data_IF_665915285914
#
_entry.id   IF_665915285914
#
_cell.length_a   1.000
_cell.length_b   1.000
_cell.length_c   1.000
_cell.angle_alpha   90.00
_cell.angle_beta   90.00
_cell.angle_gamma   90.00
#
_symmetry.space_group_name_H-M   'P 1'
#
loop_
_entity.id
_entity.type
_entity.pdbx_description
1 polymer ?
#
# COMPACT_ATOMS: atom_id res chain seq x y z
N UNK A 1 -54.13 1.06 9.57
CA UNK A 1 -53.12 0.36 8.53
C UNK A 1 -53.33 1.44 7.46
N UNK A 2 -52.32 2.22 7.11
CA UNK A 2 -51.95 3.03 6.12
C UNK A 2 -50.71 2.79 5.86
N UNK A 3 -50.20 2.79 4.57
CA UNK A 3 -49.33 2.08 3.60
C UNK A 3 -48.59 3.24 3.48
N UNK A 4 -47.02 3.44 3.95
CA UNK A 4 -46.30 4.47 3.47
C UNK A 4 -46.00 4.42 2.21
N UNK A 5 -45.48 4.95 1.53
CA UNK A 5 -44.59 4.67 -0.36
C UNK A 5 -43.79 5.61 0.43
N UNK A 6 -42.55 5.35 -0.15
CA UNK A 6 -41.23 5.91 0.39
C UNK A 6 -40.78 6.61 -1.22
N UNK A 7 -40.64 8.04 -1.68
CA UNK A 7 -40.19 8.13 -2.98
C UNK A 7 -38.55 8.54 -3.06
N UNK A 8 -38.31 7.48 -3.73
CA UNK A 8 -36.61 8.06 -3.97
C UNK A 8 -36.50 9.19 -4.78
N UNK A 9 -35.53 10.66 -4.60
CA UNK A 9 -35.34 11.74 -5.30
C UNK A 9 -33.64 10.77 -5.65
N UNK A 10 -33.70 11.28 -7.00
CA UNK A 10 -32.23 11.53 -7.24
C UNK A 10 -31.96 12.78 -8.09
N UNK A 11 -30.98 13.37 -7.05
CA UNK A 11 -30.62 15.17 -7.65
C UNK A 11 -29.40 14.94 -8.11
N UNK A 12 -29.55 15.06 -9.07
CA UNK A 12 -27.88 15.41 -9.92
C UNK A 12 -27.42 16.79 -9.88
N UNK A 13 -26.91 17.64 -9.23
CA UNK A 13 -26.10 18.30 -9.33
C UNK A 13 -24.43 18.67 -9.17
N UNK A 14 -24.05 19.63 -10.55
CA UNK A 14 -22.95 19.85 -11.39
C UNK A 14 -23.10 21.37 -11.39
N UNK A 15 -21.84 22.07 -9.97
CA UNK A 15 -21.21 23.05 -10.54
C UNK A 15 -19.98 23.53 -9.68
N UNK A 16 -19.13 24.58 -9.44
CA UNK A 16 -17.82 24.26 -9.84
C UNK A 16 -16.79 24.47 -8.87
N UNK A 17 -15.94 23.74 -8.68
CA UNK A 17 -14.33 24.24 -8.15
C UNK A 17 -13.59 25.76 -7.60
N UNK A 18 -13.65 26.40 -7.15
CA UNK A 18 -12.50 27.46 -7.16
C UNK A 18 -11.91 27.44 -5.48
N UNK A 19 -10.27 27.31 -6.29
CA UNK A 19 -9.10 27.66 -5.75
C UNK A 19 -9.01 28.11 -4.13
N UNK A 20 -7.79 27.36 -3.46
CA UNK A 20 -6.18 27.78 -2.83
C UNK A 20 -6.25 28.71 -1.85
N UNK A 21 -6.11 28.39 -1.00
CA UNK A 21 -4.90 28.77 0.28
C UNK A 21 -3.43 28.32 0.09
N UNK A 22 -2.53 28.80 -0.47
CA UNK A 22 -1.33 28.20 0.35
C UNK A 22 -0.58 28.94 0.87
N UNK A 23 0.05 28.18 1.56
CA UNK A 23 0.59 28.74 3.10
C UNK A 23 2.38 28.45 2.97
N UNK A 24 3.02 29.56 2.67
CA UNK A 24 4.81 28.94 2.41
C UNK A 24 5.74 29.16 3.56
N UNK A 25 6.31 28.12 3.95
CA UNK A 25 8.06 28.12 5.12
C UNK A 25 9.43 28.20 3.99
N UNK A 26 10.08 28.94 4.59
CA UNK A 26 11.25 28.78 4.42
C UNK A 26 12.10 27.91 5.25
N UNK A 27 12.68 27.44 4.16
CA UNK A 27 13.81 26.32 5.17
C UNK A 27 15.29 27.27 5.48
N UNK A 28 15.71 27.37 6.84
CA UNK A 28 16.80 27.64 7.26
C UNK A 28 17.89 26.85 7.08
N UNK A 29 18.75 27.52 6.78
CA UNK A 29 20.62 26.83 6.22
C UNK A 29 21.06 25.69 6.62
N UNK A 30 21.61 25.00 6.19
CA UNK A 30 22.19 24.30 5.85
C UNK A 30 24.30 24.73 6.27
N UNK A 31 24.73 24.02 8.21
CA UNK A 31 25.93 24.81 8.12
C UNK A 31 26.60 23.42 7.57
N UNK A 32 27.69 24.09 6.63
CA UNK A 32 29.09 23.30 6.08
C UNK A 32 29.98 24.20 6.76
N UNK A 33 31.08 23.02 7.51
CA UNK A 33 32.32 23.46 8.12
C UNK A 33 33.25 22.34 8.31
N UNK A 34 34.07 21.32 7.53
CA UNK A 34 34.83 20.48 8.46
C UNK A 34 36.46 20.64 8.11
N UNK A 35 36.87 21.83 8.60
CA UNK A 35 38.31 22.26 8.63
C UNK A 35 38.89 21.39 8.47
N UNK A 36 40.21 20.79 7.77
CA UNK A 36 41.47 19.91 7.60
C UNK A 36 42.33 21.18 8.34
N UNK A 37 42.89 20.24 9.59
CA UNK A 37 44.34 21.09 9.97
C UNK A 37 44.86 19.98 10.64
N UNK A 38 46.49 19.41 10.23
CA UNK A 38 47.07 18.31 10.63
C UNK A 38 48.16 19.42 11.84
N UNK A 39 48.48 18.29 12.90
CA UNK A 39 49.99 18.00 13.22
C UNK A 39 50.11 16.77 14.61
N UNK A 40 50.26 15.91 13.97
CA UNK A 40 51.78 15.19 14.57
C UNK A 40 52.36 14.34 15.76
N UNK A 41 53.07 13.54 16.07
CA UNK A 41 53.23 12.25 15.76
C UNK A 41 53.40 11.49 16.99
N UNK A 42 54.21 9.83 16.82
CA UNK A 42 55.12 8.93 16.95
C UNK A 42 53.99 7.32 16.88
N UNK A 43 54.53 5.78 17.09
CA UNK A 43 55.86 5.86 16.15
C UNK A 43 56.12 3.95 15.84
N UNK A 44 56.76 3.89 14.80
CA UNK A 44 57.12 2.58 14.16
C UNK A 44 58.06 1.65 15.11
N UNK A 45 58.23 0.33 15.64
CA UNK A 45 59.45 -0.74 15.03
C UNK A 45 58.69 -1.72 14.54
N UNK A 46 59.80 -2.13 13.67
CA UNK A 46 59.96 -3.13 12.79
C UNK A 46 59.84 -4.55 13.70
N UNK A 47 59.31 -5.46 13.00
CA UNK A 47 59.97 -7.10 12.18
C UNK A 47 61.00 -7.73 13.02
N UNK A 48 60.46 -9.26 13.11
CA UNK A 48 60.34 -9.80 11.99
C UNK A 48 59.85 -11.13 11.89
N UNK A 49 59.69 -11.91 10.98
CA UNK A 49 58.90 -12.97 10.24
C UNK A 49 59.79 -14.18 10.64
N UNK A 50 58.80 -15.52 10.80
CA UNK A 50 59.08 -16.90 10.32
C UNK A 50 58.14 -17.40 9.86
N UNK A 51 59.06 -18.45 8.83
CA UNK A 51 57.28 -19.05 8.19
C UNK A 51 56.77 -20.34 8.48
N UNK A 52 55.66 -21.29 8.49
CA UNK A 52 55.72 -22.22 7.00
C UNK A 52 54.24 -22.00 6.77
N UNK A 53 54.05 -22.21 4.96
CA UNK A 53 52.89 -22.69 4.52
C UNK A 53 52.91 -24.09 4.15
N UNK A 54 51.84 -24.82 4.60
CA UNK A 54 51.49 -25.89 3.01
C UNK A 54 50.52 -26.55 3.51
N UNK A 55 49.58 -27.50 2.78
CA UNK A 55 47.84 -27.03 2.35
C UNK A 55 47.45 -27.90 2.81
N UNK A 56 45.77 -28.37 2.87
CA UNK A 56 45.36 -29.04 3.26
C UNK A 56 44.40 -29.51 2.05
N UNK A 57 45.13 -30.97 1.03
CA UNK A 57 44.66 -31.71 0.28
C UNK A 57 43.58 -32.48 0.80
N UNK A 58 42.60 -33.24 -0.37
CA UNK A 58 41.49 -33.93 0.45
C UNK A 58 42.14 -35.56 0.16
N UNK A 59 41.19 -36.37 1.15
CA UNK A 59 40.65 -37.54 0.86
C UNK A 59 40.05 -38.41 1.74
N UNK A 60 38.92 -38.87 1.82
CA UNK A 60 38.42 -39.95 2.12
C UNK A 60 38.30 -40.72 3.52
N UNK A 61 37.17 -41.33 4.10
CA UNK A 61 36.61 -42.14 4.58
C UNK A 61 36.21 -42.75 6.05
N UNK A 62 35.41 -42.69 6.79
CA UNK A 62 34.56 -43.36 7.35
C UNK A 62 35.59 -44.08 8.17
N UNK A 63 35.32 -44.07 9.94
CA UNK A 63 34.99 -45.70 10.73
C UNK A 63 34.26 -44.98 11.98
N UNK A 64 33.07 -45.64 12.09
CA UNK A 64 32.25 -45.27 13.58
C UNK A 64 33.71 -46.10 14.36
N UNK A 65 33.74 -44.98 15.91
CA UNK A 65 34.23 -45.80 17.04
C UNK A 65 33.28 -45.84 18.26
N UNK A 66 32.38 -46.70 18.48
CA UNK A 66 31.90 -47.21 19.06
C UNK A 66 33.06 -47.68 21.30
N UNK A 67 32.68 -46.90 21.59
CA UNK A 67 33.68 -46.80 22.83
C UNK A 67 32.64 -47.72 23.85
N UNK A 68 33.18 -48.61 24.65
CA UNK A 68 32.82 -49.42 25.51
C UNK A 68 32.95 -48.54 27.25
N UNK A 69 32.55 -48.68 27.84
CA UNK A 69 32.89 -48.09 29.57
C UNK A 69 33.72 -48.61 30.19
N UNK A 70 34.85 -48.05 30.64
CA UNK A 70 35.49 -48.97 31.41
C UNK A 70 35.32 -48.05 32.85
N UNK A 71 35.37 -48.35 33.63
CA UNK A 71 35.08 -47.99 35.07
C UNK A 71 36.08 -47.80 35.69
N UNK A 72 37.09 -46.52 35.98
CA UNK A 72 37.82 -46.40 36.79
C UNK A 72 37.31 -44.54 37.58
N UNK A 73 37.33 -44.43 39.01
CA UNK A 73 36.88 -43.26 39.75
C UNK A 73 37.61 -43.10 40.63
N UNK A 74 38.22 -41.99 40.25
CA UNK A 74 38.97 -40.87 41.12
C UNK A 74 39.66 -40.08 40.48
N UNK A 75 38.73 -38.64 39.71
CA UNK A 75 39.69 -37.31 40.31
C UNK A 75 38.15 -36.60 40.15
N UNK A 76 38.14 -35.75 41.55
CA UNK A 76 36.94 -34.63 41.42
C UNK A 76 37.99 -33.58 40.97
N UNK A 77 37.94 -33.08 39.19
CA UNK A 77 37.84 -31.56 39.12
C UNK A 77 36.50 -32.08 38.55
N UNK A 78 35.64 -30.78 38.84
CA UNK A 78 34.44 -30.25 38.22
C UNK A 78 34.92 -29.77 37.13
N UNK A 79 34.43 -30.53 36.20
CA UNK A 79 34.54 -29.36 34.77
C UNK A 79 33.83 -28.17 34.60
N UNK A 80 34.46 -27.40 35.43
CA UNK A 80 33.66 -25.62 34.99
C UNK A 80 33.44 -26.23 33.25
N UNK A 81 31.92 -26.28 33.43
CA UNK A 81 31.33 -26.44 31.91
C UNK A 81 31.76 -24.62 31.88
N UNK A 82 32.37 -24.89 30.71
CA UNK A 82 32.33 -23.49 29.91
C UNK A 82 30.55 -23.54 29.22
N UNK A 83 30.17 -23.06 29.84
CA UNK A 83 28.97 -22.98 28.90
C UNK A 83 29.04 -22.71 28.01
N UNK A 84 29.08 -23.42 26.33
CA UNK A 84 28.55 -23.83 25.24
C UNK A 84 28.57 -22.29 25.17
N UNK A 85 28.94 -20.92 24.32
CA UNK A 85 28.67 -20.30 23.50
C UNK A 85 27.06 -20.41 23.45
N UNK A 86 26.42 -19.94 23.70
CA UNK A 86 25.07 -19.53 23.69
C UNK A 86 24.97 -18.51 22.53
N UNK A 87 24.61 -19.42 21.44
CA UNK A 87 24.41 -18.61 19.94
C UNK A 87 23.20 -17.99 20.30
N UNK A 88 23.16 -16.89 20.95
CA UNK A 88 21.99 -16.05 21.23
C UNK A 88 21.21 -15.37 19.73
N UNK A 89 20.25 -15.41 18.61
CA UNK A 89 19.80 -15.06 17.80
C UNK A 89 18.61 -14.49 18.48
N UNK A 90 18.31 -13.10 18.58
CA UNK A 90 17.37 -12.61 19.24
C UNK A 90 16.00 -12.04 18.32
N UNK A 91 16.65 -11.90 17.44
CA UNK A 91 15.03 -11.82 16.22
C UNK A 91 14.44 -13.44 15.61
N UNK A 92 15.52 -14.33 15.80
CA UNK A 92 15.22 -15.41 14.80
C UNK A 92 15.35 -15.48 13.12
N UNK A 93 16.47 -14.29 13.09
CA UNK A 93 16.88 -14.58 11.38
C UNK A 93 17.29 -15.77 11.07
N UNK A 94 18.38 -16.12 11.72
CA UNK A 94 19.39 -17.01 11.34
C UNK A 94 21.14 -16.65 11.35
N UNK A 95 21.47 -15.10 11.84
CA UNK A 95 22.44 -14.72 12.33
C UNK A 95 22.27 -14.36 13.87
N UNK A 96 23.85 -14.64 14.25
CA UNK A 96 23.40 -14.76 16.18
C UNK A 96 24.10 -13.49 16.08
N UNK A 97 23.33 -12.59 16.98
CA UNK A 97 23.90 -11.51 18.16
C UNK A 97 25.20 -10.97 18.11
N UNK A 98 26.51 -12.19 17.94
CA UNK A 98 27.90 -11.16 18.11
C UNK A 98 27.85 -11.12 16.69
N UNK A 99 27.65 -11.95 15.21
CA UNK A 99 27.82 -11.86 14.22
C UNK A 99 27.08 -10.35 13.89
N UNK A 100 26.00 -10.08 14.33
CA UNK A 100 25.49 -8.86 13.79
C UNK A 100 26.20 -7.87 14.12
N UNK A 101 26.15 -7.75 15.98
CA UNK A 101 27.32 -6.79 16.19
C UNK A 101 28.65 -6.56 15.59
N UNK A 102 29.13 -7.48 14.85
CA UNK A 102 30.23 -7.37 14.13
C UNK A 102 30.18 -6.86 12.36
N UNK A 103 28.94 -6.89 12.19
CA UNK A 103 28.13 -6.21 10.64
C UNK A 103 27.68 -4.98 11.16
N UNK A 104 27.05 -4.55 11.99
CA UNK A 104 26.69 -3.60 12.62
C UNK A 104 25.30 -3.56 12.19
N UNK A 105 24.67 -4.57 12.16
CA UNK A 105 22.80 -4.96 12.10
C UNK A 105 22.63 -4.82 13.64
N UNK A 106 21.25 -4.54 13.94
CA UNK A 106 20.32 -4.27 14.93
C UNK A 106 19.89 -6.15 15.72
N UNK A 107 20.82 -7.02 16.34
CA UNK A 107 19.79 -8.14 16.41
C UNK A 107 18.92 -8.45 17.19
N UNK A 108 17.94 -7.16 16.98
CA UNK A 108 16.39 -7.23 17.60
C UNK A 108 15.39 -7.11 16.09
N UNK A 109 15.68 -6.78 14.96
CA UNK A 109 15.33 -6.79 14.02
C UNK A 109 15.85 -7.56 12.78
N UNK A 110 15.00 -8.91 12.02
CA UNK A 110 15.79 -9.55 11.31
C UNK A 110 16.23 -8.82 9.69
N UNK A 111 15.65 -8.13 9.62
CA UNK A 111 15.82 -7.30 8.73
C UNK A 111 16.04 -5.84 8.77
N UNK A 112 17.22 -5.16 8.63
CA UNK A 112 18.28 -4.28 9.78
C UNK A 112 17.55 -2.76 8.77
N UNK A 113 17.99 -3.16 7.50
CA UNK A 113 17.54 -1.61 6.66
C UNK A 113 16.21 -1.51 5.83
N UNK A 114 15.38 -2.59 6.33
CA UNK A 114 13.61 -2.63 6.14
C UNK A 114 13.35 -2.45 4.31
N UNK A 115 13.96 -3.74 3.51
CA UNK A 115 14.25 -4.01 2.44
C UNK A 115 13.39 -4.60 2.09
N UNK A 116 12.95 -6.13 2.99
CA UNK A 116 12.25 -7.08 2.49
C UNK A 116 13.11 -8.37 2.65
N UNK A 117 14.37 -8.68 2.93
CA UNK A 117 15.17 -9.67 2.52
C UNK A 117 16.08 -9.35 3.87
N UNK A 118 15.79 -10.60 4.99
CA UNK A 118 16.31 -10.33 6.62
C UNK A 118 18.26 -10.60 6.49
N UNK A 119 18.15 -10.12 7.59
CA UNK A 119 20.28 -10.10 7.08
C UNK A 119 20.98 -10.86 6.88
N UNK A 120 20.62 -12.34 7.35
CA UNK A 120 20.71 -13.83 7.59
C UNK A 120 21.31 -13.96 5.43
N UNK A 121 20.02 -13.68 4.92
CA UNK A 121 19.96 -14.09 3.60
C UNK A 121 20.49 -13.31 2.63
N UNK A 122 21.02 -11.80 3.39
CA UNK A 122 21.61 -10.91 2.47
C UNK A 122 23.02 -11.41 2.48
N UNK A 123 23.51 -11.60 3.67
CA UNK A 123 25.33 -11.99 3.73
C UNK A 123 25.50 -13.50 3.39
N UNK A 124 24.78 -14.33 3.63
CA UNK A 124 24.90 -15.77 3.53
C UNK A 124 24.55 -16.12 2.20
N UNK A 125 23.19 -15.18 1.45
CA UNK A 125 22.61 -15.99 0.42
C UNK A 125 23.02 -14.99 -0.98
N UNK A 126 22.81 -14.14 -0.82
CA UNK A 126 22.68 -12.76 -1.93
C UNK A 126 23.84 -11.81 -2.39
N UNK A 127 24.89 -11.62 -0.95
CA UNK A 127 25.76 -10.98 -1.03
C UNK A 127 25.46 -9.79 -1.61
N UNK A 128 24.57 -8.99 -0.48
CA UNK A 128 24.33 -7.76 -0.71
C UNK A 128 25.10 -6.96 0.82
N UNK A 129 24.51 -6.02 0.76
CA UNK A 129 24.77 -5.06 2.22
C UNK A 129 24.19 -4.74 3.39
N UNK A 130 23.41 -5.43 4.18
CA UNK A 130 22.65 -5.53 5.74
C UNK A 130 21.96 -4.16 6.21
N UNK A 131 22.69 -3.23 5.48
CA UNK A 131 22.77 -1.54 5.67
C UNK A 131 22.34 -0.63 4.95
N UNK A 132 22.48 -1.35 3.79
CA UNK A 132 22.28 -0.78 2.70
C UNK A 132 21.05 -1.34 1.78
N UNK A 133 19.88 -0.59 2.07
CA UNK A 133 18.60 -1.46 1.36
C UNK A 133 18.24 -1.81 -0.54
N UNK A 134 19.63 -1.07 -0.58
CA UNK A 134 19.75 -1.24 -2.56
C UNK A 134 21.32 -1.17 -2.97
N UNK A 135 21.97 -2.33 -3.08
CA UNK A 135 23.11 -2.72 -2.21
C UNK A 135 23.67 -2.51 -4.06
N UNK A 136 23.10 -2.39 -5.20
CA UNK A 136 23.22 -1.88 -6.64
C UNK A 136 23.26 -0.52 -7.02
N UNK A 137 22.44 0.15 -5.79
CA UNK A 137 21.96 1.55 -6.41
C UNK A 137 21.41 2.18 -7.63
N UNK A 138 20.29 1.28 -7.99
CA UNK A 138 19.18 1.29 -9.37
C UNK A 138 18.31 2.02 -8.90
N UNK A 139 17.73 2.22 -7.26
CA UNK A 139 16.28 2.34 -6.67
C UNK A 139 15.60 1.26 -6.55
N UNK A 140 15.92 0.13 -7.01
CA UNK A 140 15.12 -1.40 -6.62
C UNK A 140 15.66 -1.43 -5.32
N UNK A 141 14.76 -2.07 -4.54
CA UNK A 141 15.34 -2.27 -2.97
C UNK A 141 15.75 -3.98 -3.18
N UNK A 142 16.32 -4.48 -2.78
CA UNK A 142 17.42 -6.02 -2.83
C UNK A 142 16.24 -6.97 -2.50
N UNK A 143 15.52 -6.62 -1.76
CA UNK A 143 14.43 -7.59 -1.36
C UNK A 143 13.10 -7.49 -2.11
N UNK A 144 13.01 -6.65 -2.99
CA UNK A 144 11.82 -6.67 -4.11
C UNK A 144 12.48 -7.27 -5.13
N UNK A 145 14.14 -7.08 -5.68
CA UNK A 145 14.67 -7.36 -6.75
C UNK A 145 14.24 -9.18 -6.28
N UNK A 146 15.13 -10.12 -5.34
CA UNK A 146 15.08 -10.83 -4.79
C UNK A 146 13.28 -11.41 -5.16
N UNK A 147 12.76 -10.78 -4.51
CA UNK A 147 10.86 -11.34 -5.08
C UNK A 147 10.54 -11.33 -6.08
N UNK A 148 10.97 -10.87 -6.81
CA UNK A 148 10.35 -10.66 -9.01
C UNK A 148 11.73 -11.30 -9.61
N UNK A 149 12.65 -12.37 -8.53
CA UNK A 149 13.43 -12.71 -9.19
C UNK A 149 14.91 -11.75 -10.10
N UNK A 150 14.64 -11.25 -9.86
CA UNK A 150 15.73 -10.00 -10.15
C UNK A 150 17.11 -10.49 -9.07
N UNK A 151 18.27 -9.92 -9.57
CA UNK A 151 19.93 -9.74 -9.17
C UNK A 151 20.50 -8.76 -8.43
N UNK A 152 19.76 -9.03 -6.96
CA UNK A 152 20.11 -7.64 -6.22
C UNK A 152 21.29 -7.30 -5.98
N UNK A 153 22.49 -7.11 -7.00
CA UNK A 153 24.16 -7.32 -6.94
C UNK A 153 24.38 -6.54 -8.10
N UNK A 154 22.76 -5.83 -9.21
CA UNK A 154 23.78 -5.98 -10.71
C UNK A 154 22.24 -5.04 -11.24
N UNK A 155 22.49 -3.84 -11.32
CA UNK A 155 21.54 -2.56 -11.86
C UNK A 155 20.61 -2.82 -12.87
N UNK A 156 19.54 -2.67 -12.59
CA UNK A 156 18.92 -2.59 -13.62
C UNK A 156 18.18 -1.62 -14.83
N UNK A 157 19.17 -1.58 -15.51
CA UNK A 157 18.83 -0.40 -16.79
C UNK A 157 19.08 0.64 -17.16
N UNK A 158 20.30 1.22 -17.80
CA UNK A 158 20.48 2.53 -18.32
C UNK A 158 19.71 2.59 -19.45
N UNK A 159 18.74 1.97 -19.60
CA UNK A 159 18.51 1.72 -21.29
C UNK A 159 16.86 2.74 -21.85
N UNK A 160 16.87 3.58 -21.49
CA UNK A 160 15.53 4.62 -21.84
C UNK A 160 14.40 4.17 -22.65
N UNK A 161 14.00 2.94 -22.80
CA UNK A 161 12.56 2.80 -22.96
C UNK A 161 11.61 2.68 -22.07
N UNK A 162 10.68 2.90 -21.88
CA UNK A 162 9.19 2.92 -20.59
C UNK A 162 8.51 3.05 -21.84
N UNK A 163 7.64 2.11 -22.09
CA UNK A 163 6.60 1.91 -23.54
C UNK A 163 5.48 2.85 -23.04
N UNK A 164 4.58 2.81 -21.85
CA UNK A 164 3.67 3.18 -21.37
C UNK A 164 4.12 4.02 -20.14
N UNK A 165 5.01 4.08 -19.46
CA UNK A 165 5.46 5.59 -19.11
C UNK A 165 4.86 5.62 -17.55
N UNK A 166 5.36 4.47 -16.99
CA UNK A 166 4.92 3.84 -15.65
C UNK A 166 6.18 3.79 -14.51
N UNK A 167 7.21 3.89 -15.11
CA UNK A 167 8.84 3.64 -14.45
C UNK A 167 9.66 2.57 -14.56
N UNK A 168 8.79 1.52 -15.34
CA UNK A 168 9.59 0.15 -15.51
C UNK A 168 10.35 0.28 -17.08
N UNK A 169 11.23 -0.26 -17.18
CA UNK A 169 11.90 -0.22 -18.67
C UNK A 169 11.48 -1.48 -19.19
N UNK A 170 11.24 -1.35 -20.38
CA UNK A 170 10.59 -2.53 -21.15
C UNK A 170 11.69 -3.70 -20.96
N UNK A 171 12.58 -3.69 -19.98
CA UNK A 171 13.52 -4.70 -20.54
C UNK A 171 13.05 -5.78 -18.78
N UNK A 172 13.31 -4.44 -18.15
CA UNK A 172 12.69 -4.87 -16.60
C UNK A 172 11.19 -5.65 -16.66
N UNK A 173 10.38 -4.53 -17.13
CA UNK A 173 8.91 -5.72 -17.33
C UNK A 173 8.98 -6.98 -17.67
N UNK A 174 9.79 -7.31 -19.48
CA UNK A 174 9.99 -8.48 -19.90
C UNK A 174 10.52 -9.63 -18.93
N UNK A 175 11.25 -9.25 -17.69
CA UNK A 175 12.03 -10.23 -17.20
C UNK A 175 11.31 -10.55 -15.74
N UNK A 176 10.05 -9.61 -15.57
CA UNK A 176 9.16 -9.99 -14.35
C UNK A 176 7.91 -10.64 -14.73
N UNK A 177 8.00 -10.46 -16.06
CA UNK A 177 6.72 -10.56 -16.70
C UNK A 177 5.64 -9.66 -16.43
N UNK A 178 5.62 -8.44 -16.64
CA UNK A 178 4.29 -7.77 -16.39
C UNK A 178 4.55 -6.98 -17.93
N UNK A 179 3.46 -6.28 -18.67
CA UNK A 179 3.21 -6.17 -19.77
C UNK A 179 3.64 -4.17 -20.25
N UNK A 180 4.75 -4.97 -21.41
CA UNK A 180 5.40 -3.45 -21.39
C UNK A 180 4.47 -2.31 -22.34
N UNK A 181 2.66 -2.16 -22.01
CA UNK A 181 2.17 -1.44 -22.66
C UNK A 181 0.69 -1.62 -22.21
N UNK A 182 0.91 -1.72 -20.53
CA UNK A 182 0.03 -1.17 -19.91
C UNK A 182 1.05 -1.43 -18.70
N UNK A 183 0.72 0.11 -18.12
CA UNK A 183 1.43 0.66 -16.53
C UNK A 183 0.91 -0.05 -15.41
N UNK A 184 -0.47 -1.44 -15.51
CA UNK A 184 -1.27 -1.78 -14.59
C UNK A 184 -1.39 -2.95 -15.25
N UNK A 185 -0.88 -4.00 -14.86
CA UNK A 185 -0.57 -5.45 -15.18
C UNK A 185 -1.56 -6.29 -14.61
N UNK A 186 -1.82 -5.89 -13.46
CA UNK A 186 -2.61 -7.32 -12.61
C UNK A 186 -4.42 -6.06 -12.84
N UNK A 187 -4.37 -4.73 -12.87
CA UNK A 187 -5.19 -4.09 -13.13
C UNK A 187 -5.95 -3.44 -11.98
N UNK A 188 -5.25 -3.88 -10.79
CA UNK A 188 -5.31 -3.28 -9.31
C UNK A 188 -5.87 -1.88 -9.36
N UNK A 189 -4.69 -1.18 -10.07
CA UNK A 189 -5.20 0.16 -9.67
C UNK A 189 -3.49 1.06 -9.12
N UNK A 190 -2.82 0.11 -8.49
CA UNK A 190 -1.13 0.79 -8.62
C UNK A 190 -0.71 0.21 -10.23
N UNK A 191 0.32 0.88 -10.42
CA UNK A 191 0.86 0.77 -11.86
C UNK A 191 2.46 -0.16 -11.37
N UNK A 192 2.72 -1.17 -12.35
CA UNK A 192 3.54 -2.09 -11.69
C UNK A 192 4.78 -1.36 -11.29
N UNK A 193 5.49 -0.31 -12.30
CA UNK A 193 6.62 0.68 -11.43
C UNK A 193 6.58 1.35 -10.14
N UNK A 194 5.04 1.74 -9.67
CA UNK A 194 4.92 1.99 -8.22
C UNK A 194 4.98 0.57 -7.56
N UNK A 195 4.46 -0.14 -7.21
CA UNK A 195 4.41 -1.57 -6.74
C UNK A 195 5.90 -1.90 -6.74
N UNK A 196 6.57 -2.05 -7.74
CA UNK A 196 8.08 -2.14 -7.41
C UNK A 196 9.19 -1.34 -6.57
N UNK A 197 8.74 0.02 -7.34
CA UNK A 197 9.55 0.74 -6.33
C UNK A 197 9.12 1.03 -5.08
N UNK A 198 7.99 1.12 -5.45
CA UNK A 198 7.18 0.89 -3.95
C UNK A 198 7.49 -0.14 -2.31
N UNK A 199 7.32 -0.78 -2.80
CA UNK A 199 7.47 -2.39 -2.06
C UNK A 199 9.26 -1.97 -1.28
N UNK A 200 9.46 -2.34 -0.46
CA UNK A 200 8.31 -3.51 1.05
C UNK A 200 7.70 -2.12 1.71
N UNK A 201 8.01 -0.62 1.71
CA UNK A 201 8.57 0.87 2.11
C UNK A 201 6.40 1.16 2.31
N UNK A 202 6.68 1.90 1.26
CA UNK A 202 4.84 2.18 0.78
C UNK A 202 4.00 1.19 0.49
N UNK A 203 4.30 -0.30 -0.08
CA UNK A 203 3.10 -0.80 -0.29
C UNK A 203 4.14 -2.43 0.20
N UNK A 204 4.00 -2.80 1.50
CA UNK A 204 4.53 -4.12 1.61
C UNK A 204 4.00 -5.23 0.95
N UNK A 205 4.99 -6.21 0.25
CA UNK A 205 4.32 -7.38 -0.47
C UNK A 205 3.84 -6.86 -1.85
N UNK A 206 3.70 -5.90 -2.27
CA UNK A 206 3.28 -5.72 -3.90
C UNK A 206 3.36 -6.56 -5.08
N UNK A 207 2.51 -7.21 -5.10
CA UNK A 207 2.98 -7.87 -7.00
C UNK A 207 2.81 -7.39 -8.05
N UNK A 208 2.91 -6.61 -9.03
CA UNK A 208 2.73 -6.42 -9.84
C UNK A 208 1.99 -7.52 -11.03
N UNK A 209 1.73 -8.69 -10.36
CA UNK A 209 1.16 -9.51 -10.99
C UNK A 209 0.16 -10.37 -10.50
N UNK A 210 -0.22 -10.03 -9.09
CA UNK A 210 -1.40 -10.18 -8.41
C UNK A 210 -1.95 -8.95 -7.73
N UNK A 211 -3.45 -8.81 -7.46
CA UNK A 211 -4.26 -8.13 -7.32
C UNK A 211 -3.85 -7.34 -5.87
N UNK A 212 -3.36 -6.74 -5.54
CA UNK A 212 -3.67 -5.70 -4.01
C UNK A 212 -4.25 -5.36 -3.32
N UNK A 213 -5.30 -4.93 -2.39
CA UNK A 213 -5.89 -4.42 -1.86
C UNK A 213 -5.41 -3.21 -0.70
N UNK A 214 -5.18 -1.91 -0.87
CA UNK A 214 -4.04 -1.58 0.39
C UNK A 214 -5.92 -0.70 1.33
N UNK A 215 -5.34 -1.28 2.41
CA UNK A 215 -6.56 -0.36 3.20
C UNK A 215 -5.82 0.38 4.51
N UNK A 216 -6.02 1.81 4.73
CA UNK A 216 -5.33 2.62 6.02
C UNK A 216 -6.83 2.82 6.92
N UNK A 217 -6.59 1.72 8.19
CA UNK A 217 -7.48 1.46 9.17
C UNK A 217 -7.38 2.20 10.15
N UNK A 218 -8.04 3.59 10.48
CA UNK A 218 -7.93 4.51 11.29
C UNK A 218 -9.18 4.37 12.22
N UNK A 219 -9.29 4.40 13.77
CA UNK A 219 -10.26 4.59 14.87
C UNK A 219 -9.89 5.39 15.66
N UNK A 220 -10.62 5.89 16.25
CA UNK A 220 -11.83 6.77 17.52
C UNK A 220 -10.48 5.76 18.54
N UNK A 221 -10.05 6.83 19.61
CA UNK A 221 -9.50 6.18 20.99
C UNK A 221 -10.17 5.45 21.44
N UNK A 222 -11.42 5.50 21.29
CA UNK A 222 -12.55 4.72 22.01
C UNK A 222 -13.07 3.22 21.60
N UNK A 223 -12.59 3.12 20.02
CA UNK A 223 -12.84 1.76 19.39
C UNK A 223 -11.28 1.22 19.34
N UNK A 224 -12.11 -0.12 19.76
CA UNK A 224 -10.17 -1.07 20.04
C UNK A 224 -10.66 -1.52 18.39
N UNK A 225 -9.68 -1.77 17.35
CA UNK A 225 -9.90 -2.67 15.87
C UNK A 225 -10.06 -3.93 16.38
N UNK A 226 -10.57 -4.97 15.69
CA UNK A 226 -11.24 -6.05 15.68
C UNK A 226 -10.00 -6.62 14.80
N UNK A 227 -8.25 -7.34 15.23
CA UNK A 227 -8.26 -7.74 14.19
C UNK A 227 -8.56 -8.86 13.60
N UNK A 228 -9.01 -9.74 14.25
CA UNK A 228 -9.12 -11.16 13.83
C UNK A 228 -10.55 -11.08 13.09
N UNK A 229 -11.64 -9.74 12.96
CA UNK A 229 -12.32 -9.74 11.55
C UNK A 229 -11.88 -9.37 10.29
N UNK A 230 -10.82 -8.29 11.13
CA UNK A 230 -9.54 -7.84 9.53
C UNK A 230 -8.78 -9.25 8.72
N UNK A 231 -8.27 -9.82 9.43
CA UNK A 231 -7.63 -11.44 9.03
C UNK A 231 -8.14 -12.60 8.32
N UNK A 232 -9.98 -12.43 9.05
CA UNK A 232 -11.15 -13.25 8.00
C UNK A 232 -11.26 -12.80 6.80
N UNK A 233 -11.77 -11.58 6.87
CA UNK A 233 -11.75 -10.41 5.73
C UNK A 233 -10.61 -10.91 4.58
N UNK A 234 -9.59 -10.75 4.91
CA UNK A 234 -8.14 -11.27 4.03
C UNK A 234 -8.27 -12.45 3.43
N UNK A 235 -8.74 -13.58 4.24
CA UNK A 235 -8.51 -14.49 4.19
C UNK A 235 -9.72 -14.91 2.98
N UNK A 236 -10.80 -13.93 2.79
CA UNK A 236 -12.21 -14.21 2.20
C UNK A 236 -11.76 -13.65 0.72
N UNK A 237 -10.96 -12.47 0.81
CA UNK A 237 -10.66 -12.04 -0.70
C UNK A 237 -9.83 -12.66 -1.00
N UNK A 238 -8.74 -13.10 -0.58
CA UNK A 238 -7.20 -14.07 -1.24
C UNK A 238 -7.99 -15.59 -1.41
N UNK A 239 -9.38 -16.14 -1.21
CA UNK A 239 -9.76 -16.94 -1.56
C UNK A 239 -10.86 -16.80 -3.22
N UNK A 240 -11.07 -15.32 -3.70
CA UNK A 240 -11.91 -14.68 -4.93
C UNK A 240 -11.71 -15.62 -5.56
N UNK A 241 -12.55 -16.45 -6.44
CA UNK A 241 -12.22 -16.62 -8.09
C UNK A 241 -11.95 -15.36 -9.22
N UNK A 242 -11.19 -14.55 -8.93
CA UNK A 242 -10.86 -13.29 -9.34
C UNK A 242 -9.06 -13.27 -10.14
N UNK A 243 -9.08 -13.51 -11.24
CA UNK A 243 -7.88 -14.57 -11.92
C UNK A 243 -6.55 -13.10 -12.23
N UNK A 244 -5.47 -13.59 -12.01
CA UNK A 244 -4.19 -13.27 -12.34
C UNK A 244 -2.96 -13.38 -13.27
N UNK A 245 -2.60 -11.82 -13.32
CA UNK A 245 -1.20 -12.58 -14.53
C UNK A 245 -0.11 -13.34 -14.42
N UNK A 246 0.04 -13.70 -12.76
CA UNK A 246 1.17 -14.51 -12.20
C UNK A 246 0.34 -16.49 -12.18
N UNK A 247 -1.38 -16.25 -12.83
CA UNK A 247 -1.71 -17.42 -12.88
C UNK A 247 -2.40 -17.94 -11.69
N UNK A 248 -2.68 -17.37 -10.65
CA UNK A 248 -3.24 -17.58 -9.38
C UNK A 248 -4.64 -17.00 -9.33
N UNK A 249 -5.23 -17.09 -8.34
CA UNK A 249 -6.59 -16.50 -8.20
C UNK A 249 -6.63 -16.03 -6.73
N UNK A 250 -7.33 -14.78 -6.48
CA UNK A 250 -7.60 -14.01 -5.18
C UNK A 250 -6.84 -12.72 -5.40
N UNK A 251 -7.26 -11.95 -4.01
CA UNK A 251 -6.70 -10.54 -3.94
C UNK A 251 -5.67 -10.71 -2.55
N UNK A 252 -4.30 -9.96 -2.59
CA UNK A 252 -3.81 -9.78 -1.58
C UNK A 252 -4.31 -8.79 -0.70
N UNK A 253 -5.08 -8.59 0.29
CA UNK A 253 -5.52 -7.48 1.05
C UNK A 253 -4.66 -7.15 2.33
N UNK A 254 -4.03 -5.73 2.57
CA UNK A 254 -3.72 -4.89 3.43
C UNK A 254 -4.18 -4.27 4.22
N UNK A 255 -4.53 -4.45 5.61
CA UNK A 255 -4.88 -3.76 6.49
C UNK A 255 -3.66 -2.98 7.09
N UNK A 256 -3.78 -1.60 7.24
CA UNK A 256 -2.65 -1.05 7.45
C UNK A 256 -3.51 -0.17 8.66
N UNK A 257 -2.99 -0.58 10.19
CA UNK A 257 -3.31 0.02 11.00
C UNK A 257 -2.86 1.31 11.54
N UNK A 258 -3.00 2.57 11.14
CA UNK A 258 -2.20 3.79 11.78
C UNK A 258 -2.86 4.48 13.04
N UNK A 259 -3.31 5.48 12.57
CA UNK A 259 -4.12 5.90 13.69
C UNK A 259 -5.14 5.56 14.29
N UNK A 260 -5.00 5.00 15.47
CA UNK A 260 -6.35 4.32 16.29
C UNK A 260 -6.11 5.54 17.63
N UNK A 261 -5.67 6.62 17.99
CA UNK A 261 -5.96 7.33 18.98
C UNK A 261 -6.92 8.71 18.53
N UNK A 262 -7.92 8.72 17.60
CA UNK A 262 -8.46 9.81 17.18
C UNK A 262 -9.18 10.61 17.88
N UNK A 263 -9.15 12.10 18.39
CA UNK A 263 -10.02 12.66 19.51
C UNK A 263 -10.96 13.68 19.27
N UNK A 264 -10.93 13.51 17.98
CA UNK A 264 -12.18 14.16 17.22
C UNK A 264 -13.69 13.64 17.78
N UNK A 265 -14.69 14.25 17.59
CA UNK A 265 -16.05 13.91 18.14
C UNK A 265 -15.87 12.30 17.40
N UNK A 266 -16.36 11.33 18.73
CA UNK A 266 -16.38 9.81 17.95
C UNK A 266 -17.25 9.77 17.25
N UNK A 267 -18.98 10.68 16.19
CA UNK A 267 -19.36 10.17 15.36
C UNK A 267 -18.82 10.51 13.93
N UNK A 268 -19.09 9.54 12.91
CA UNK A 268 -18.99 9.69 11.43
C UNK A 268 -20.20 10.13 10.98
N UNK A 269 -20.02 11.21 10.04
CA UNK A 269 -21.35 11.38 9.32
C UNK A 269 -20.83 11.55 8.13
N UNK A 270 -21.42 10.13 7.43
CA UNK A 270 -21.34 10.20 5.69
C UNK A 270 -21.48 10.92 4.74
N UNK A 271 -22.32 12.06 5.51
CA UNK A 271 -22.19 13.42 4.30
C UNK A 271 -21.93 14.08 5.04
N UNK A 272 -21.06 14.26 5.60
CA UNK A 272 -20.46 15.45 5.59
C UNK A 272 -18.93 14.77 6.57
N UNK A 273 -18.10 14.09 5.21
CA UNK A 273 -17.21 13.35 5.57
C UNK A 273 -15.83 14.52 5.64
N UNK A 274 -15.75 15.50 5.71
CA UNK A 274 -14.55 16.64 5.62
C UNK A 274 -13.61 15.94 7.14
N UNK A 275 -14.20 16.01 7.96
CA UNK A 275 -13.66 15.80 9.35
C UNK A 275 -12.75 14.59 8.99
N UNK A 276 -13.08 13.38 8.73
CA UNK A 276 -12.70 12.22 8.62
C UNK A 276 -10.94 12.25 7.72
N UNK A 277 -11.43 12.50 6.19
CA UNK A 277 -10.48 12.65 5.28
C UNK A 277 -9.37 13.04 5.68
N UNK A 278 -9.16 14.02 6.79
CA UNK A 278 -7.99 14.66 7.58
C UNK A 278 -6.59 13.82 8.01
N UNK A 279 -7.34 12.52 8.57
CA UNK A 279 -6.81 11.74 8.93
C UNK A 279 -6.28 10.33 7.44
N UNK A 280 -6.70 10.60 6.75
CA UNK A 280 -6.05 9.60 5.48
C UNK A 280 -4.82 10.33 5.33
N UNK A 281 -3.56 9.61 5.94
CA UNK A 281 -2.71 10.85 5.51
C UNK A 281 -1.92 9.89 4.15
N UNK A 282 -2.51 8.64 3.78
CA UNK A 282 -2.19 8.01 2.37
C UNK A 282 -3.03 8.44 1.17
N UNK A 283 -3.99 9.30 1.56
CA UNK A 283 -5.20 10.27 0.78
C UNK A 283 -3.95 10.56 -0.99
N UNK A 284 -5.01 9.74 -1.94
CA UNK A 284 -4.12 9.74 -3.28
C UNK A 284 -2.77 8.82 -3.43
N UNK A 285 -2.22 8.02 -2.42
CA UNK A 285 -1.78 7.38 -2.60
C UNK A 285 -1.89 5.79 -2.54
N UNK A 286 -2.38 5.23 -3.92
CA UNK A 286 -3.17 3.88 -3.67
C UNK A 286 -3.79 3.20 -2.87
N UNK A 287 -4.21 4.12 -1.84
CA UNK A 287 -4.73 3.39 -0.47
C UNK A 287 -6.59 3.56 -0.50
N UNK A 288 -7.35 2.50 -0.03
CA UNK A 288 -8.34 2.98 0.83
C UNK A 288 -8.46 2.99 2.16
N UNK A 289 -9.72 3.56 2.22
CA UNK A 289 -9.90 3.84 3.70
C UNK A 289 -11.15 3.40 4.22
N UNK A 290 -10.64 2.96 5.74
CA UNK A 290 -11.22 2.52 6.58
C UNK A 290 -11.84 3.35 7.93
N UNK A 291 -12.87 3.86 8.22
CA UNK A 291 -12.63 4.81 9.42
C UNK A 291 -13.35 4.18 10.49
N UNK A 292 -13.01 3.66 11.78
CA UNK A 292 -14.06 3.26 13.14
C UNK A 292 -14.53 3.89 14.06
N UNK A 293 -15.58 4.49 13.89
CA UNK A 293 -15.76 5.40 14.78
C UNK A 293 -17.25 4.82 16.25
N UNK A 294 -17.32 5.51 17.46
CA UNK A 294 -18.28 4.86 18.24
C UNK A 294 -19.74 4.78 17.52
N UNK A 295 -19.99 5.55 16.75
CA UNK A 295 -21.24 5.41 15.67
C UNK A 295 -20.96 6.18 14.42
N UNK A 296 -21.54 5.62 13.59
CA UNK A 296 -21.80 6.45 11.97
C UNK A 296 -22.94 6.60 11.61
N UNK A 297 -23.57 7.95 10.76
CA UNK A 297 -24.55 8.39 10.82
C UNK A 297 -24.65 8.47 8.75
N UNK A 298 -25.96 8.88 8.25
CA UNK A 298 -26.24 9.20 7.45
C UNK A 298 -27.69 10.49 7.66
N UNK A 299 -27.49 11.78 7.25
CA UNK A 299 -28.16 12.39 7.52
C UNK A 299 -29.56 12.09 8.63
N UNK A 300 -28.56 11.89 9.96
CA UNK A 300 -28.84 12.31 11.01
C UNK A 300 -29.36 10.67 11.33
N UNK A 301 -29.14 9.64 10.63
CA UNK A 301 -29.41 7.86 10.76
C UNK A 301 -28.38 7.51 10.90
N UNK A 302 -28.22 7.04 12.26
CA UNK A 302 -27.22 5.49 12.44
C UNK A 302 -27.51 4.50 12.09
N UNK A 303 -26.37 4.34 11.09
CA UNK A 303 -26.08 3.06 10.36
C UNK A 303 -25.12 2.09 11.14
N UNK A 304 -24.98 0.94 10.42
CA UNK A 304 -24.00 -0.20 11.50
C UNK A 304 -22.61 0.27 10.60
N UNK A 305 -22.61 0.79 9.08
CA UNK A 305 -21.42 1.06 8.25
C UNK A 305 -21.84 2.00 7.08
N UNK A 306 -20.92 2.31 6.29
CA UNK A 306 -21.13 2.82 4.30
C UNK A 306 -20.27 3.00 3.91
N UNK A 307 -19.93 2.59 2.58
CA UNK A 307 -18.84 2.58 1.80
C UNK A 307 -19.15 3.63 0.70
N UNK A 308 -18.51 4.23 0.64
CA UNK A 308 -18.09 5.74 -0.62
C UNK A 308 -17.27 6.02 -1.33
N UNK A 309 -17.26 5.69 -2.89
CA UNK A 309 -15.88 6.33 -3.18
C UNK A 309 -14.09 6.05 -2.50
N UNK A 310 -14.30 4.98 -2.28
CA UNK A 310 -12.87 4.38 -1.75
C UNK A 310 -12.41 4.38 -0.16
N UNK A 311 -13.92 4.51 0.54
CA UNK A 311 -13.50 4.68 1.80
C UNK A 311 -15.02 3.92 2.52
N UNK A 312 -14.43 3.40 3.99
CA UNK A 312 -15.66 2.88 4.50
C UNK A 312 -15.82 3.58 5.65
N UNK A 313 -17.23 4.18 6.29
CA UNK A 313 -17.00 4.17 7.62
C UNK A 313 -17.52 3.17 8.64
N UNK A 314 -16.80 2.49 9.87
CA UNK A 314 -17.38 1.53 10.23
C UNK A 314 -18.19 2.24 11.45
N UNK A 315 -19.15 1.70 12.39
CA UNK A 315 -19.67 1.55 13.30
C UNK A 315 -18.87 0.52 14.51
N UNK A 316 -17.89 0.73 15.57
CA UNK A 316 -17.33 0.21 15.99
C UNK A 316 -17.57 -0.95 16.80
N UNK A 317 -18.61 -0.81 17.05
CA UNK A 317 -19.64 -1.82 17.86
C UNK A 317 -20.13 -3.13 16.84
N UNK A 318 -19.68 -3.00 15.47
CA UNK A 318 -20.00 -3.78 14.96
C UNK A 318 -19.18 -4.43 13.51
N UNK A 319 -17.80 -4.38 14.20
CA UNK A 319 -16.96 -4.92 13.36
C UNK A 319 -16.77 -6.27 13.20
N UNK A 320 -17.58 -6.62 12.04
CA UNK A 320 -17.68 -8.33 11.90
C UNK A 320 -16.88 -8.38 10.41
N UNK A 321 -16.63 -9.43 9.81
CA UNK A 321 -16.37 -10.15 9.00
C UNK A 321 -16.76 -9.77 7.79
N UNK A 322 -18.24 -10.71 8.25
CA UNK A 322 -19.00 -9.95 7.49
C UNK A 322 -19.66 -8.73 7.15
N UNK A 323 -19.30 -7.64 7.71
CA UNK A 323 -19.77 -6.27 7.35
C UNK A 323 -18.47 -5.66 6.45
N UNK A 324 -17.12 -5.99 7.51
CA UNK A 324 -16.29 -6.00 6.12
C UNK A 324 -15.88 -6.24 4.44
N UNK A 325 -16.85 -7.45 4.29
CA UNK A 325 -16.35 -8.25 3.33
C UNK A 325 -17.75 -6.97 2.30
N UNK A 326 -19.01 -7.12 3.10
CA UNK A 326 -20.38 -6.27 2.50
C UNK A 326 -19.93 -5.04 2.00
N UNK A 327 -18.84 -3.94 2.78
CA UNK A 327 -18.58 -2.98 2.43
C UNK A 327 -17.48 -2.88 1.60
N UNK A 328 -16.67 -3.58 1.45
CA UNK A 328 -15.22 -4.20 0.55
C UNK A 328 -16.16 -4.59 -1.01
N UNK A 329 -17.11 -5.10 -0.55
CA UNK A 329 -17.81 -5.21 -2.34
C UNK A 329 -18.38 -4.46 -2.78
N UNK A 330 -18.99 -3.28 -2.20
CA UNK A 330 -19.45 -1.99 -2.52
C UNK A 330 -18.23 -1.25 -2.99
N UNK A 331 -16.99 -1.59 -2.17
CA UNK A 331 -16.16 -0.78 -3.49
C UNK A 331 -15.57 -1.46 -4.14
N UNK A 332 -15.58 -3.01 -4.90
CA UNK A 332 -15.40 -3.82 -5.56
C UNK A 332 -16.10 -3.82 -6.89
N UNK A 333 -17.10 -2.47 -6.72
CA UNK A 333 -17.84 -2.43 -8.15
C UNK A 333 -19.29 -3.09 -8.73
N UNK A 334 -19.41 -3.70 -6.76
CA UNK A 334 -21.23 -4.58 -6.33
C UNK A 334 -21.72 -3.43 -5.79
N UNK A 335 -22.91 -2.97 -6.75
CA UNK A 335 -23.96 -2.09 -6.24
C UNK A 335 -25.56 -2.40 -6.16
N UNK A 336 -25.80 -1.51 -5.17
CA UNK A 336 -27.44 -2.09 -4.70
C UNK A 336 -28.38 -1.90 -6.58
N UNK A 337 -27.70 -1.28 -7.31
CA UNK A 337 -28.81 -1.26 -8.83
C UNK A 337 -28.35 -2.67 -9.54
N UNK A 338 -27.42 -3.47 -9.01
CA UNK A 338 -27.08 -4.66 -10.01
C UNK A 338 -28.19 -5.88 -9.64
N UNK A 339 -29.08 -5.89 -8.92
CA UNK A 339 -29.90 -6.94 -8.70
C UNK A 339 -30.59 -6.58 -7.57
N UNK A 340 -31.67 -7.38 -7.28
CA UNK A 340 -32.91 -6.95 -5.66
C UNK A 340 -32.40 -7.74 -4.87
N UNK A 341 -31.07 -8.30 -5.12
CA UNK A 341 -30.91 -9.21 -3.78
C UNK A 341 -29.16 -8.03 -3.27
N UNK A 342 -28.84 -7.42 -3.61
CA UNK A 342 -28.16 -6.36 -2.89
C UNK A 342 -28.48 -5.49 -2.24
N UNK A 343 -28.16 -4.86 -1.15
CA UNK A 343 -28.88 -4.02 -0.21
C UNK A 343 -29.98 -3.65 -0.31
N UNK A 344 -30.37 -5.50 -0.22
CA UNK A 344 -32.14 -5.18 0.37
C UNK A 344 -32.29 -6.86 0.98
N UNK A 345 -33.64 -6.98 1.39
CA UNK A 345 -34.30 -8.01 1.66
C UNK A 345 -34.97 -8.32 0.86
N UNK A 346 -35.29 -8.38 -0.53
CA UNK A 346 -36.23 -8.51 -1.45
C UNK A 346 -36.08 -10.24 -1.65
N UNK A 347 -34.79 -10.23 -1.61
CA UNK A 347 -34.31 -11.78 -2.02
C UNK A 347 -34.32 -12.63 -1.06
N UNK A 348 -34.54 -13.76 -0.61
CA UNK A 348 -34.38 -14.76 0.52
C UNK A 348 -32.61 -15.14 0.32
N UNK A 349 -31.91 -15.55 1.13
CA UNK A 349 -30.98 -16.08 1.40
C UNK A 349 -30.78 -17.23 0.61
N UNK A 350 -31.56 -18.16 0.54
CA UNK A 350 -31.66 -19.17 -0.66
C UNK A 350 -31.98 -19.04 -2.09
N UNK A 351 -32.61 -17.46 -2.11
CA UNK A 351 -32.43 -16.98 -3.45
C UNK A 351 -31.37 -16.20 -4.39
N UNK A 352 -30.13 -15.15 -3.46
CA UNK A 352 -29.32 -14.97 -3.63
C UNK A 352 -28.16 -15.10 -2.78
N UNK A 353 -27.78 -16.32 -2.17
CA UNK A 353 -26.24 -16.29 -1.08
C UNK A 353 -25.53 -15.58 -1.16
N UNK A 354 -25.46 -14.24 -0.84
CA UNK A 354 -24.21 -12.73 -0.98
C UNK A 354 -24.78 -12.39 0.02
N UNK A 355 -23.31 -12.14 0.70
CA UNK A 355 -22.94 -11.15 1.86
C UNK A 355 -23.68 -9.71 1.38
N UNK A 356 -23.64 -9.11 -0.24
CA UNK A 356 -24.24 -8.41 -0.42
C UNK A 356 -25.28 -7.99 -0.11
N UNK A 357 -26.76 -9.55 0.51
CA UNK A 357 -27.68 -9.19 0.93
C UNK A 357 -28.06 -8.78 2.57
N UNK A 358 -29.00 -7.83 2.84
CA UNK A 358 -29.15 -7.75 4.35
C UNK A 358 -29.86 -8.67 5.05
N UNK A 359 -30.46 -9.48 4.06
CA UNK A 359 -30.59 -11.12 5.00
C UNK A 359 -29.62 -12.04 5.16
N UNK A 360 -28.86 -12.02 4.44
CA UNK A 360 -27.23 -12.48 4.66
C UNK A 360 -26.63 -12.88 5.27
N UNK A 361 -26.37 -11.28 5.64
CA UNK A 361 -25.18 -9.87 6.21
C UNK A 361 -25.66 -9.99 8.32
N UNK A 362 -27.10 -10.79 8.08
CA UNK A 362 -27.75 -10.81 9.39
C UNK A 362 -27.89 -12.40 10.14
N UNK A 363 -27.57 -13.19 8.83
CA UNK A 363 -27.62 -14.62 9.71
C UNK A 363 -26.12 -15.41 10.13
N UNK A 364 -26.05 -16.44 10.47
CA UNK A 364 -25.51 -17.27 10.89
C UNK A 364 -24.62 -18.29 9.82
N UNK A 365 -24.43 -18.25 8.51
CA UNK A 365 -24.12 -18.73 7.41
C UNK A 365 -22.79 -18.42 6.97
N UNK A 366 -22.40 -19.24 6.58
CA UNK A 366 -20.63 -18.84 6.26
C UNK A 366 -20.44 -17.98 5.47
N UNK A 367 -19.28 -17.12 4.82
CA UNK A 367 -18.91 -15.44 3.74
C UNK A 367 -19.12 -16.26 2.61
N UNK A 368 -19.96 -15.65 1.88
CA UNK A 368 -20.21 -16.10 0.35
C UNK A 368 -20.39 -14.95 -0.59
N UNK A 369 -19.89 -14.80 -1.54
CA UNK A 369 -20.86 -14.11 -2.77
C UNK A 369 -21.35 -14.60 -3.66
N UNK A 370 -22.37 -14.01 -3.89
CA UNK A 370 -22.79 -14.81 -5.88
C UNK A 370 -21.95 -15.59 -6.96
N UNK A 371 -22.37 -16.42 -7.45
CA UNK A 371 -22.38 -17.20 -8.57
C UNK A 371 -23.12 -17.07 -9.28
N UNK A 372 -22.51 -16.88 -10.50
CA UNK A 372 -23.51 -17.21 -11.67
C UNK A 372 -24.73 -18.07 -11.37
N UNK A 373 -25.53 -17.89 -11.77
CA UNK A 373 -27.28 -18.73 -12.24
C UNK A 373 -27.75 -18.58 -11.10
N UNK A 374 -27.81 -18.93 -9.34
CA UNK A 374 -28.33 -18.63 -8.29
C UNK A 374 -29.55 -17.83 -8.56
N UNK A 375 -29.91 -17.37 -9.64
CA UNK A 375 -31.02 -16.09 -9.94
C UNK A 375 -32.20 -15.75 -8.89
N UNK A 376 -32.14 -14.14 -9.00
CA UNK A 376 -32.82 -13.60 -10.42
C UNK A 376 -31.86 -12.43 -10.75
N UNK A 377 -31.05 -12.27 -11.65
CA UNK A 377 -31.05 -12.95 -12.68
C UNK A 377 -29.60 -12.85 -13.57
N UNK A 378 -28.27 -13.18 -12.53
CA UNK A 378 -27.62 -13.92 -12.78
C UNK A 378 -26.10 -12.93 -12.81
N UNK A 379 -26.56 -12.11 -11.30
CA UNK A 379 -25.73 -11.21 -10.33
C UNK A 379 -24.65 -12.48 -10.10
N UNK A 380 -23.87 -12.44 -11.10
CA UNK A 380 -22.16 -13.22 -10.24
C UNK A 380 -21.48 -11.77 -9.92
N UNK A 381 -21.73 -12.01 -8.47
CA UNK A 381 -21.03 -10.52 -8.33
C UNK A 381 -19.55 -10.49 -7.88
N UNK A 382 -18.75 -11.56 -8.44
CA UNK A 382 -17.61 -12.21 -8.58
C UNK A 382 -16.96 -11.68 -10.10
N UNK A 383 -18.22 -11.73 -10.88
CA UNK A 383 -18.10 -11.15 -12.17
C UNK A 383 -18.13 -9.35 -12.31
N UNK A 384 -19.21 -9.07 -11.44
CA UNK A 384 -18.98 -7.48 -11.19
C UNK A 384 -18.09 -7.22 -10.98
N UNK A 385 -17.43 -7.57 -9.88
CA UNK A 385 -15.99 -7.03 -9.76
C UNK A 385 -15.07 -7.80 -10.50
N UNK A 386 -14.95 -8.49 -11.69
CA UNK A 386 -14.12 -8.43 -12.38
C UNK A 386 -14.11 -7.95 -13.43
N UNK A 387 -15.47 -6.99 -14.11
CA UNK A 387 -16.07 -6.15 -14.90
C UNK A 387 -15.64 -4.63 -14.34
N UNK A 388 -15.44 -4.61 -13.58
CA UNK A 388 -15.85 -3.09 -12.85
C UNK A 388 -14.67 -2.76 -11.59
N UNK A 389 -13.82 -4.09 -11.04
CA UNK A 389 -12.57 -3.56 -10.90
C UNK A 389 -11.37 -3.01 -11.80
N UNK A 390 -12.14 -1.45 -11.98
CA UNK A 390 -11.69 0.15 -12.41
C UNK A 390 -11.45 0.17 -11.37
N UNK A 391 -10.18 0.39 -10.36
CA UNK A 391 -10.07 1.15 -8.83
C UNK A 391 -10.03 2.63 -9.21
N UNK A 392 -10.97 3.32 -8.28
CA UNK A 392 -10.96 4.91 -8.00
C UNK A 392 -9.71 5.04 -7.56
N UNK A 393 -8.78 4.36 -7.27
CA UNK A 393 -7.23 5.20 -7.11
C UNK A 393 -6.57 5.84 -7.75
N UNK A 394 -6.85 7.37 -7.62
CA UNK A 394 -5.72 8.28 -7.84
C UNK A 394 -4.28 8.24 -7.76
N UNK A 395 -3.31 7.43 -8.55
CA UNK A 395 -1.94 7.63 -8.77
C UNK A 395 -1.38 8.47 -9.45
N UNK A 396 -1.91 9.27 -9.81
CA UNK A 396 -1.47 10.66 -10.64
C UNK A 396 -0.56 11.71 -9.67
N UNK A 397 -0.39 11.74 -8.67
CA UNK A 397 0.55 12.29 -7.55
C UNK A 397 1.87 11.22 -7.35
N UNK A 398 1.46 9.69 -7.35
CA UNK A 398 2.66 8.57 -7.49
C UNK A 398 3.41 8.51 -8.90
N UNK A 399 2.68 9.13 -10.24
CA UNK A 399 3.22 8.74 -11.28
C UNK A 399 4.30 10.30 -11.73
N UNK A 400 4.40 10.79 -10.63
CA UNK A 400 4.95 12.40 -10.80
C UNK A 400 6.27 12.17 -11.48
N UNK A 401 6.55 12.03 -12.60
CA UNK A 401 7.70 12.17 -13.77
C UNK A 401 8.08 14.03 -13.18
N UNK A 402 9.13 14.25 -12.32
CA UNK A 402 9.78 15.68 -11.73
C UNK A 402 9.34 16.68 -13.41
N UNK A 403 8.87 17.57 -13.11
CA UNK A 403 9.19 18.68 -14.44
C UNK A 403 9.47 20.10 -13.30
N UNK A 404 10.62 20.10 -13.54
CA UNK A 404 11.28 21.36 -13.12
C UNK A 404 10.29 22.56 -12.91
N UNK A 405 10.15 23.00 -11.84
CA UNK A 405 9.11 24.28 -11.61
C UNK A 405 10.07 25.33 -12.72
N UNK A 406 8.99 25.90 -13.46
CA UNK A 406 9.56 27.38 -14.69
C UNK A 406 10.07 28.22 -13.90
N UNK A 407 10.92 28.95 -13.89
CA UNK A 407 11.00 30.34 -13.30
C UNK A 407 10.13 31.60 -13.58
N UNK A 408 9.22 31.74 -12.67
CA UNK A 408 8.40 33.12 -12.82
C UNK A 408 9.44 34.54 -12.58
N UNK A 409 9.63 35.16 -13.81
CA UNK A 409 9.93 36.26 -13.64
C UNK A 409 9.09 37.91 -13.03
N UNK A 410 9.75 38.42 -12.14
CA UNK A 410 9.17 38.95 -10.82
C UNK A 410 8.30 40.13 -11.78
N UNK A 411 7.36 40.70 -11.23
CA UNK A 411 6.71 42.13 -12.02
C UNK A 411 6.37 42.57 -11.09
N UNK A 412 6.90 44.34 -10.98
CA UNK A 412 7.21 45.00 -9.95
C UNK A 412 5.60 45.51 -9.53
N UNK A 413 5.95 46.14 -8.01
CA UNK A 413 4.44 46.23 -7.23
C UNK A 413 4.53 47.83 -7.39
N UNK A 414 3.30 47.62 -7.67
CA UNK A 414 2.44 49.38 -7.35
C UNK A 414 0.94 48.82 -6.52
N UNK A 415 1.10 49.52 -5.54
CA UNK A 415 0.31 49.67 -4.30
C UNK A 415 -1.18 50.50 -5.09
N UNK A 416 -2.32 50.11 -4.08
CA UNK A 416 -3.84 50.59 -4.67
C UNK A 416 -3.92 52.08 -4.06
N UNK A 417 -4.38 52.85 -4.33
CA UNK A 417 -5.45 53.97 -4.21
C UNK A 417 -6.95 54.12 -4.54
N UNK A 418 -7.82 54.48 -3.31
CA UNK A 418 -9.22 54.16 -3.47
C UNK A 418 -9.76 55.41 -4.30
N UNK A 419 -11.02 55.27 -4.38
CA UNK A 419 -12.16 55.94 -4.85
C UNK A 419 -12.12 57.10 -5.34
N UNK A 420 -13.12 57.04 -6.53
CA UNK A 420 -13.98 57.96 -6.80
C UNK A 420 -15.46 58.09 -7.95
N UNK A 421 -16.33 58.39 -7.92
CA UNK A 421 -17.76 58.62 -8.51
C UNK A 421 -17.74 59.18 -9.36
N UNK A 422 -18.66 58.40 -10.61
CA UNK A 422 -20.03 59.64 -11.57
C UNK A 422 -19.23 59.73 -12.64
N UNK A 423 -20.53 59.01 -13.50
CA UNK A 423 -21.30 59.83 -14.45
C UNK A 423 -20.04 60.56 -15.52
N UNK A 424 -20.25 60.01 -17.21
CA UNK A 424 -21.44 60.26 -18.08
C UNK A 424 -21.26 59.93 -19.43
N UNK A 425 -22.10 59.09 -20.02
CA UNK A 425 -23.02 59.42 -21.51
C UNK A 425 -22.12 59.63 -22.29
N UNK A 426 -22.44 58.35 -23.46
CA UNK A 426 -22.51 58.42 -24.75
C UNK A 426 -21.26 58.70 -26.05
N UNK A 427 -22.13 57.98 -27.71
CA UNK A 427 -21.55 58.06 -28.49
C UNK A 427 -20.72 56.63 -28.95
N UNK A 428 -20.86 55.60 -29.91
CA UNK A 428 -22.01 55.98 -31.11
C UNK A 428 -22.44 54.77 -31.82
N UNK A 429 -23.38 55.05 -32.25
CA UNK A 429 -23.66 53.97 -33.22
C UNK A 429 -22.98 52.71 -34.51
N UNK A 430 -23.39 52.30 -34.97
CA UNK A 430 -23.40 52.00 -36.37
C UNK A 430 -22.14 50.81 -36.69
N UNK A 431 -22.23 49.18 -37.08
CA UNK A 431 -22.97 48.73 -38.43
C UNK A 431 -23.16 46.94 -38.78
N UNK A 432 -24.23 47.34 -39.39
CA UNK A 432 -24.14 45.60 -40.30
C UNK A 432 -23.52 44.29 -39.52
N UNK A 433 -25.30 43.51 -39.52
CA UNK A 433 -26.07 42.73 -40.77
C UNK A 433 -24.72 42.24 -41.72
N UNK A 434 -24.39 40.90 -40.64
CA UNK A 434 -24.42 39.74 -42.02
C UNK A 434 -23.72 38.29 -41.06
N UNK A 435 -24.46 37.50 -41.23
CA UNK A 435 -25.23 36.71 -41.53
C UNK A 435 -26.17 35.56 -40.71
N UNK A 436 -27.10 35.14 -40.58
CA UNK A 436 -27.69 34.42 -40.17
C UNK A 436 -27.82 33.27 -41.20
N UNK A 437 -27.95 31.97 -40.76
CA UNK A 437 -28.99 30.74 -41.24
C UNK A 437 -28.24 29.86 -42.91
N UNK A 438 -27.56 29.02 -42.60
CA UNK A 438 -28.18 28.11 -43.11
C UNK A 438 -26.92 26.57 -42.74
N UNK A 439 -27.85 25.33 -42.14
CA UNK A 439 -28.45 24.97 -43.27
C UNK A 439 -28.85 23.44 -41.90
N UNK A 440 -29.94 22.98 -41.79
CA UNK A 440 -30.40 22.05 -41.20
C UNK A 440 -30.67 20.86 -42.01
N UNK A 441 -30.30 19.57 -41.70
CA UNK A 441 -31.44 17.95 -42.48
C UNK A 441 -30.67 16.94 -43.41
N UNK A 442 -30.35 16.15 -43.19
CA UNK A 442 -30.46 14.94 -43.79
C UNK A 442 -29.58 13.68 -43.21
N UNK A 443 -30.03 12.25 -42.61
CA UNK A 443 -31.60 11.53 -42.58
C UNK A 443 -31.24 11.08 -41.28
#
# INVERSE_FOLDING_TARGET
MVPIRLIVVISLLVVPVTASAAVSFSPADVVTSFDADTDRPSSVTDVPADTDVVPIDASDDVDSYSMTPTEDSSFVGTPTAVSEPSWIDSDADGLDDRLEASLGTDPTVADTDDDGLDDWAEVLRHETDPLDPDSDGDSFFDGTEFRLGLDPTVPEGDASLDTDGDGLTDEVEQRIGTRIDLADTDGDGLADGVEVYGAPRQFPGADPRHKDLYFEVDAYHTVTVNQTALDRTARFFASAPVENPDGTTGFAVHFIIDDTNLTALPAANVSDNSAVTTNFDRAGSGYLYIYLAETVSIDDRRVRASANYGRVAMAGDDQTDRLYVHEIGHLLGVHGSDGPGVDSYEASVDEYPSIMSYEYLNSNRELRMAVGDESPKSNDDWDDIRRRFTRWVDTSAIDGTATEPQQATPRENRAPVENQSAADTQHSAATDRATREKHARLR
#
